data_IF_443847344523
#
_entry.id   IF_443847344523
#
_cell.length_a   1.000
_cell.length_b   1.000
_cell.length_c   1.000
_cell.angle_alpha   90.00
_cell.angle_beta   90.00
_cell.angle_gamma   90.00
#
_symmetry.space_group_name_H-M   'P 1'
#
loop_
_entity.id
_entity.type
_entity.pdbx_description
1 polymer ?
#
# COMPACT_ATOMS: atom_id res chain seq x y z
N UNK A 1 10.90 -6.91 7.04
CA UNK A 1 11.24 -5.67 7.06
C UNK A 1 10.44 -4.90 8.25
N UNK A 2 10.17 -4.46 9.18
CA UNK A 2 9.53 -3.77 10.31
C UNK A 2 8.22 -3.41 9.95
N UNK A 3 7.73 -2.76 8.95
CA UNK A 3 6.72 -2.06 8.91
C UNK A 3 5.72 -3.47 7.58
N UNK A 4 6.50 -3.97 6.77
CA UNK A 4 6.36 -5.04 6.06
C UNK A 4 5.75 -6.19 6.82
N UNK A 5 6.53 -6.36 7.96
CA UNK A 5 6.08 -7.45 8.30
C UNK A 5 4.76 -7.35 9.43
N UNK A 6 4.65 -6.05 10.06
CA UNK A 6 3.37 -5.15 10.89
C UNK A 6 1.97 -5.64 9.74
N UNK A 7 2.21 -5.15 8.17
CA UNK A 7 1.19 -5.44 6.90
C UNK A 7 0.97 -6.69 7.14
N UNK A 8 2.35 -7.39 6.81
CA UNK A 8 1.32 -9.12 6.69
C UNK A 8 0.82 -9.42 7.48
N UNK A 9 0.84 -9.14 9.05
CA UNK A 9 0.67 -9.46 10.27
C UNK A 9 -1.14 -9.37 9.91
N UNK A 10 -1.36 -8.03 9.57
CA UNK A 10 -2.65 -7.09 9.63
C UNK A 10 -3.49 -8.03 8.58
N UNK A 11 -2.61 -8.19 7.28
CA UNK A 11 -3.67 -9.04 6.46
C UNK A 11 -3.87 -10.19 6.88
N UNK A 12 -3.17 -11.03 7.20
CA UNK A 12 -3.34 -12.32 7.73
C UNK A 12 -4.58 -12.51 8.64
N UNK A 13 -4.80 -11.19 9.92
CA UNK A 13 -5.57 -10.92 10.92
C UNK A 13 -6.75 -10.80 10.24
N UNK A 14 -6.87 -9.86 9.24
CA UNK A 14 -8.10 -9.69 7.99
C UNK A 14 -8.44 -10.85 7.28
N UNK A 15 -7.75 -11.54 7.54
CA UNK A 15 -8.40 -13.08 6.41
C UNK A 15 -8.09 -12.55 4.57
N UNK A 16 -7.02 -11.55 4.53
CA UNK A 16 -6.39 -11.68 3.22
C UNK A 16 -5.54 -12.29 2.92
N UNK A 17 -5.50 -13.42 1.38
CA UNK A 17 -4.37 -14.26 1.18
C UNK A 17 -3.39 -12.88 0.39
N UNK A 18 -2.69 -13.07 -0.43
CA UNK A 18 -1.16 -12.48 -0.83
C UNK A 18 -2.02 -11.69 -2.22
N UNK A 19 -2.80 -12.64 -2.84
CA UNK A 19 -2.96 -12.28 -4.13
C UNK A 19 -5.04 -10.91 -3.71
N UNK A 20 -5.17 -11.67 -2.53
CA UNK A 20 -6.29 -10.57 -2.22
C UNK A 20 -5.92 -9.08 -1.79
N UNK A 21 -4.66 -8.98 -1.01
CA UNK A 21 -3.71 -7.97 -0.88
C UNK A 21 -3.55 -7.48 -1.85
N UNK A 22 -3.13 -8.07 -3.07
CA UNK A 22 -2.77 -6.79 -4.39
C UNK A 22 -4.10 -6.38 -5.19
N UNK A 23 -5.15 -7.19 -5.36
CA UNK A 23 -7.06 -7.14 -5.16
C UNK A 23 -6.98 -5.71 -4.65
N UNK A 24 -6.82 -5.61 -3.39
CA UNK A 24 -7.55 -4.31 -2.37
C UNK A 24 -6.61 -3.39 -2.59
N UNK A 25 -4.66 -3.11 -3.47
CA UNK A 25 -4.22 -2.24 -3.21
C UNK A 25 -4.91 -1.89 -4.62
N UNK A 26 -4.87 -2.59 -5.24
CA UNK A 26 -5.49 -1.84 -7.16
C UNK A 26 -6.49 -1.53 -7.03
N UNK A 27 -7.51 -1.68 -6.09
CA UNK A 27 -8.96 -1.17 -5.91
C UNK A 27 -8.92 0.19 -4.98
N UNK A 28 -7.78 0.41 -4.77
CA UNK A 28 -7.13 1.79 -3.86
C UNK A 28 -7.36 2.85 -5.05
N UNK A 29 -6.70 2.68 -6.22
CA UNK A 29 -6.15 3.02 -7.77
C UNK A 29 -5.00 3.73 -7.57
N UNK A 30 -4.28 3.35 -6.33
CA UNK A 30 -2.49 3.94 -6.30
C UNK A 30 -2.06 3.28 -7.17
N UNK A 31 -1.82 2.17 -7.71
CA UNK A 31 -1.35 1.35 -8.49
C UNK A 31 -2.09 0.61 -9.52
N UNK A 32 -2.17 0.83 -10.58
CA UNK A 32 -3.00 -0.02 -11.50
C UNK A 32 -2.54 -1.43 -11.45
N UNK A 33 -3.94 -2.57 -11.85
CA UNK A 33 -4.14 -3.94 -11.27
C UNK A 33 -2.81 -4.61 -12.11
N UNK A 34 -2.90 -4.33 -13.53
CA UNK A 34 -2.16 -4.77 -14.56
C UNK A 34 -0.52 -4.56 -14.40
N UNK A 35 -0.35 -4.19 -13.20
CA UNK A 35 1.10 -3.42 -12.81
C UNK A 35 1.47 -4.42 -11.54
N UNK A 36 0.58 -4.17 -10.86
CA UNK A 36 0.66 -5.41 -9.49
C UNK A 36 0.34 -7.01 -10.17
N UNK A 37 -0.18 -7.51 -10.78
CA UNK A 37 -0.54 -8.46 -11.74
C UNK A 37 0.71 -9.10 -12.42
N UNK A 38 1.19 -7.61 -13.75
CA UNK A 38 2.25 -8.75 -13.83
C UNK A 38 3.54 -8.66 -13.38
N UNK A 39 4.13 -7.79 -12.54
CA UNK A 39 5.66 -7.50 -11.85
C UNK A 39 5.03 -8.62 -10.16
N UNK A 40 4.35 -9.21 -10.18
CA UNK A 40 3.94 -10.42 -9.32
C UNK A 40 3.95 -12.09 -9.98
N UNK A 41 3.64 -12.33 -10.99
CA UNK A 41 3.64 -13.42 -12.14
C UNK A 41 2.08 -13.87 -11.99
N UNK A 42 1.03 -13.21 -11.39
CA UNK A 42 0.05 -13.82 -11.25
C UNK A 42 -0.92 -13.91 -12.62
N UNK A 43 -1.56 -15.21 -13.01
CA UNK A 43 -2.11 -15.68 -14.30
C UNK A 43 -3.43 -14.71 -14.09
N UNK A 44 -3.79 -14.15 -15.40
CA UNK A 44 -5.18 -13.43 -15.37
C UNK A 44 -6.32 -14.28 -14.69
N UNK A 45 -6.63 -15.35 -14.95
CA UNK A 45 -7.75 -17.00 -14.44
C UNK A 45 -7.42 -17.26 -12.80
N UNK A 46 -6.25 -16.18 -12.30
CA UNK A 46 -5.79 -16.22 -10.84
C UNK A 46 -6.32 -15.72 -10.23
N UNK A 47 -6.02 -14.17 -11.08
CA UNK A 47 -6.51 -12.71 -10.95
C UNK A 47 -8.51 -12.85 -10.43
N UNK A 48 -8.45 -12.57 -11.91
CA UNK A 48 -10.37 -13.13 -12.01
C UNK A 48 -10.86 -14.24 -10.88
N UNK A 49 -10.65 -15.03 -10.50
CA UNK A 49 -10.88 -15.88 -9.46
C UNK A 49 -10.90 -15.14 -7.81
N UNK A 50 -9.69 -14.33 -7.67
CA UNK A 50 -9.56 -13.99 -6.27
C UNK A 50 -10.34 -12.71 -6.65
N UNK A 51 -10.69 -12.09 -7.79
CA UNK A 51 -11.71 -10.95 -7.55
C UNK A 51 -13.26 -11.47 -7.38
N UNK A 52 -13.76 -12.46 -7.96
CA UNK A 52 -14.79 -12.98 -7.78
C UNK A 52 -14.49 -13.57 -6.29
N UNK A 53 -13.74 -14.15 -5.54
CA UNK A 53 -13.99 -14.62 -4.42
C UNK A 53 -14.35 -13.53 -3.70
N UNK A 54 -13.21 -12.59 -3.57
CA UNK A 54 -13.33 -11.61 -2.87
C UNK A 54 -14.99 -10.31 -2.96
N UNK A 55 -15.31 -10.69 -4.14
CA UNK A 55 -16.42 -10.09 -4.42
C UNK A 55 -18.01 -10.97 -3.77
N UNK A 56 -17.82 -12.03 -3.77
CA UNK A 56 -18.62 -13.41 -2.48
C UNK A 56 -18.70 -12.89 -1.09
N UNK A 57 -17.68 -12.36 -0.50
CA UNK A 57 -17.58 -11.96 0.65
C UNK A 57 -17.40 -10.42 0.81
N UNK A 58 -18.30 -9.58 -0.79
CA UNK A 58 -18.81 -8.25 -0.02
C UNK A 58 -17.59 -7.23 -0.15
N UNK A 59 -16.13 -7.40 -0.59
CA UNK A 59 -15.05 -6.72 -0.21
C UNK A 59 -14.85 -6.05 -1.59
N UNK A 60 -15.63 -6.41 -2.99
CA UNK A 60 -15.36 -5.40 -4.06
C UNK A 60 -16.57 -6.02 -4.76
N UNK A 61 -16.78 -4.88 -5.70
CA UNK A 61 -17.56 -5.33 -6.82
C UNK A 61 -17.15 -5.86 -7.93
N UNK A 62 -18.21 -6.68 -9.38
CA UNK A 62 -17.51 -7.58 -10.16
C UNK A 62 -16.19 -6.87 -10.97
N UNK A 63 -16.17 -5.74 -11.21
CA UNK A 63 -14.79 -4.70 -11.71
C UNK A 63 -13.69 -4.50 -10.62
N UNK A 64 -13.72 -5.23 -9.63
CA UNK A 64 -12.59 -5.35 -8.61
C UNK A 64 -12.59 -4.08 -7.87
N UNK A 65 -13.56 -2.93 -8.06
CA UNK A 65 -13.55 -1.59 -7.25
C UNK A 65 -14.00 -2.25 -6.18
N UNK A 66 -13.69 -1.29 -4.57
CA UNK A 66 -14.36 -1.03 -3.58
C UNK A 66 -15.83 -1.17 -3.18
N UNK A 67 -16.08 -1.89 -2.75
CA UNK A 67 -17.39 -2.20 -1.75
C UNK A 67 -16.84 -0.71 -0.12
N UNK A 68 -18.06 -0.49 0.65
CA UNK A 68 -17.88 0.13 1.30
C UNK A 68 -17.60 -0.83 2.18
N UNK A 69 -17.89 -1.96 2.88
CA UNK A 69 -17.23 -2.96 3.45
C UNK A 69 -15.45 -3.32 3.17
N UNK A 70 -15.04 -3.44 1.68
CA UNK A 70 -14.20 -3.28 1.59
C UNK A 70 -13.29 -2.20 1.60
N UNK A 71 -13.63 -1.01 1.70
CA UNK A 71 -12.94 0.16 2.25
C UNK A 71 -12.09 0.36 3.83
N UNK A 72 -13.32 -0.28 4.12
CA UNK A 72 -13.63 -0.06 5.73
C UNK A 72 -12.57 -1.44 6.24
N UNK A 73 -12.14 -2.31 5.73
CA UNK A 73 -11.42 -3.22 5.51
C UNK A 73 -10.12 -3.09 5.52
N UNK A 74 -9.75 -2.33 4.38
CA UNK A 74 -8.75 -1.58 4.10
C UNK A 74 -8.17 -0.56 4.99
N UNK A 75 -9.04 -0.30 5.66
CA UNK A 75 -8.95 1.15 6.93
C UNK A 75 -8.16 0.61 8.14
N UNK A 76 -8.91 -0.31 8.53
CA UNK A 76 -8.18 -1.20 9.58
C UNK A 76 -7.10 -2.40 9.15
N UNK A 77 -7.01 -2.36 7.64
CA UNK A 77 -5.43 -2.83 7.93
C UNK A 77 -4.30 -1.71 7.62
N UNK A 78 -4.43 -0.99 6.92
CA UNK A 78 -3.87 0.04 7.26
C UNK A 78 -3.38 1.08 8.54
N UNK A 79 -4.35 1.05 9.84
CA UNK A 79 -4.29 1.50 11.00
C UNK A 79 -3.71 0.51 11.76
N UNK A 80 -4.36 -0.80 11.67
CA UNK A 80 -2.98 -1.97 12.38
C UNK A 80 -1.65 -1.59 12.06
N UNK A 81 -1.34 -1.86 10.54
CA UNK A 81 0.05 -1.21 10.12
C UNK A 81 0.73 -0.33 10.70
N UNK A 82 0.18 0.75 10.58
CA UNK A 82 0.68 2.07 11.22
C UNK A 82 0.99 1.84 12.34
N UNK A 83 0.05 1.28 13.19
CA UNK A 83 -0.01 0.74 14.79
C UNK A 83 1.36 0.39 15.12
N UNK A 84 0.89 -0.95 14.42
CA UNK A 84 2.27 -1.80 14.41
C UNK A 84 3.71 -0.81 14.31
N UNK A 85 3.81 -0.19 12.68
CA UNK A 85 5.09 0.56 13.00
C UNK A 85 5.50 1.70 13.70
N UNK A 86 4.55 1.89 14.68
CA UNK A 86 5.30 3.69 15.30
C UNK A 86 6.30 3.18 16.27
N UNK A 87 6.10 2.03 17.00
CA UNK A 87 7.37 1.49 18.21
C UNK A 87 8.67 2.69 17.47
N UNK A 88 8.87 2.38 16.35
CA UNK A 88 10.73 3.03 16.30
C UNK A 88 10.51 4.82 16.14
N UNK A 89 9.68 4.87 15.31
CA UNK A 89 9.34 6.23 15.69
C UNK A 89 9.23 6.86 16.80
N UNK A 90 8.43 6.67 17.39
CA UNK A 90 8.36 7.04 18.93
C UNK A 90 9.43 6.85 19.97
N UNK A 91 10.40 5.55 20.07
CA UNK A 91 11.65 6.09 20.45
C UNK A 91 12.54 7.02 19.80
N UNK A 92 12.32 7.27 18.51
CA UNK A 92 13.57 8.56 18.13
C UNK A 92 13.14 9.61 17.85
N UNK A 93 11.80 9.88 18.11
CA UNK A 93 10.91 11.36 19.25
C UNK A 93 11.08 12.08 17.65
N UNK A 94 10.52 13.32 17.66
CA UNK A 94 9.39 13.86 16.96
C UNK A 94 10.51 14.89 16.59
N UNK A 95 11.87 15.53 16.90
CA UNK A 95 12.56 16.65 16.47
C UNK A 95 13.55 15.84 15.63
N UNK A 96 13.87 14.47 15.92
CA UNK A 96 14.78 13.78 15.16
C UNK A 96 14.31 12.89 13.97
N UNK A 97 12.70 12.74 14.15
CA UNK A 97 12.40 12.82 13.10
C UNK A 97 11.77 13.67 11.84
N UNK A 98 11.94 14.87 12.01
CA UNK A 98 12.26 15.89 11.85
C UNK A 98 13.45 16.09 10.68
N UNK A 99 14.43 15.86 11.69
CA UNK A 99 15.61 16.25 10.99
C UNK A 99 15.92 15.24 9.88
N UNK A 100 15.55 13.62 10.30
CA UNK A 100 15.29 12.44 9.47
C UNK A 100 14.78 12.90 8.00
N UNK A 101 13.63 13.53 7.67
CA UNK A 101 13.24 14.09 7.00
C UNK A 101 13.99 14.95 6.46
N UNK A 102 13.92 16.20 6.58
CA UNK A 102 14.88 16.92 6.15
C UNK A 102 16.48 16.83 5.53
N UNK A 103 16.95 15.30 5.83
CA UNK A 103 17.62 14.57 5.46
C UNK A 103 17.13 13.91 4.36
N UNK A 104 16.09 13.46 4.74
CA UNK A 104 15.74 12.47 3.16
C UNK A 104 15.27 13.55 1.87
N UNK A 105 14.41 14.55 2.39
CA UNK A 105 14.23 15.32 0.88
C UNK A 105 15.74 15.85 0.45
N UNK A 106 16.51 16.37 1.34
CA UNK A 106 17.83 16.45 0.59
C UNK A 106 18.66 15.73 -0.31
N UNK A 107 18.19 14.51 -0.17
CA UNK A 107 18.79 13.51 -0.47
C UNK A 107 17.79 13.10 -2.13
N UNK A 108 16.70 12.63 -1.74
CA UNK A 108 15.69 12.74 -2.89
C UNK A 108 15.80 13.95 -3.78
N UNK A 109 15.91 15.15 -3.61
CA UNK A 109 16.44 16.43 -4.39
C UNK A 109 17.48 15.84 -5.25
N UNK A 110 18.43 15.73 -4.89
CA UNK A 110 19.96 15.27 -5.43
C UNK A 110 19.34 13.89 -6.38
N UNK A 111 18.74 13.24 -5.85
CA UNK A 111 18.72 12.23 -7.05
C UNK A 111 17.91 12.10 -8.27
N UNK A 112 16.86 13.23 -8.27
CA UNK A 112 15.90 13.86 -9.39
C UNK A 112 16.37 14.74 -10.36
N UNK A 113 17.73 15.35 -9.54
CA UNK A 113 17.90 16.52 -10.52
C UNK A 113 19.51 15.75 -11.16
N UNK A 114 19.58 14.39 -10.50
CA UNK A 114 20.58 13.90 -11.34
C UNK A 114 20.03 12.89 -12.68
N UNK A 115 18.64 12.78 -12.50
CA UNK A 115 17.87 12.62 -13.38
C UNK A 115 17.70 10.57 -13.68
N UNK A 116 17.87 10.60 -12.30
CA UNK A 116 17.89 9.24 -11.99
C UNK A 116 16.12 8.10 -11.59
N UNK A 117 15.05 9.44 -11.27
CA UNK A 117 13.97 8.87 -11.03
C UNK A 117 13.03 10.15 -11.73
N UNK A 118 12.35 9.19 -12.63
CA UNK A 118 11.02 10.39 -13.34
C UNK A 118 10.07 10.71 -12.33
N UNK A 119 9.72 11.70 -11.55
CA UNK A 119 8.77 12.15 -10.98
C UNK A 119 7.78 12.88 -11.53
N UNK A 120 6.39 12.34 -11.17
CA UNK A 120 5.90 12.98 -11.59
C UNK A 120 5.17 14.20 -10.48
N UNK A 121 5.42 15.34 -10.41
CA UNK A 121 5.71 16.64 -9.64
C UNK A 121 4.05 16.41 -9.13
N UNK A 122 3.10 16.19 -9.87
CA UNK A 122 2.07 16.03 -8.89
C UNK A 122 1.26 15.10 -8.02
N UNK A 123 2.33 13.82 -7.51
CA UNK A 123 2.40 13.26 -6.34
C UNK A 123 3.14 13.25 -5.19
N UNK A 124 3.85 14.77 -5.33
CA UNK A 124 4.39 15.14 -4.19
C UNK A 124 4.57 16.83 -3.67
N UNK A 125 3.18 17.24 -4.63
CA UNK A 125 3.19 18.62 -4.41
C UNK A 125 2.22 18.56 -3.48
N UNK A 126 2.06 18.55 -2.06
CA UNK A 126 0.57 19.67 -0.98
C UNK A 126 1.85 20.25 -0.61
N UNK A 127 0.58 21.50 -0.38
CA UNK A 127 1.01 22.55 0.66
C UNK A 127 1.07 22.11 1.85
#
# INVERSE_FOLDING_TARGET
EFRGDGHIAALVVEGLSGLDALISHAASGDVPAAALQATRAWSDDEWAAGVASMAERGLVHADGSFTDAGRAQRERIESATDRLAAAPWAALGAEACASLRELGKDLTRRVVDAGLLAVDPKRYTED
#
